data_IF_386166224466
#
_entry.id   IF_386166224466
#
_cell.length_a   1.000
_cell.length_b   1.000
_cell.length_c   1.000
_cell.angle_alpha   90.00
_cell.angle_beta   90.00
_cell.angle_gamma   90.00
#
_symmetry.space_group_name_H-M   'P 1'
#
loop_
_entity.id
_entity.type
_entity.pdbx_description
1 polymer ?
#
# COMPACT_ATOMS: atom_id res chain seq x y z
N UNK A 1 18.66 11.64 -34.78
CA UNK A 1 19.21 10.59 -34.43
C UNK A 1 18.07 9.57 -35.65
N UNK A 2 18.40 9.24 -37.47
CA UNK A 2 17.96 8.80 -38.02
C UNK A 2 17.87 7.55 -37.65
N UNK A 3 16.81 6.44 -37.63
CA UNK A 3 16.98 5.21 -37.13
C UNK A 3 18.18 4.40 -38.93
N UNK A 4 18.91 4.26 -38.22
CA UNK A 4 20.00 2.97 -39.39
C UNK A 4 19.17 1.63 -39.26
N UNK A 5 17.79 1.27 -39.49
CA UNK A 5 17.28 0.40 -40.06
C UNK A 5 17.00 0.34 -41.59
N UNK A 6 17.23 -0.86 -42.16
CA UNK A 6 16.19 -1.12 -43.32
C UNK A 6 15.25 -0.75 -43.81
N UNK A 7 14.76 -0.08 -44.59
CA UNK A 7 13.17 0.45 -45.00
C UNK A 7 12.35 -0.55 -45.02
N UNK A 8 12.60 -1.71 -45.76
CA UNK A 8 11.49 -3.00 -45.65
C UNK A 8 11.55 -3.84 -44.43
N UNK A 9 12.69 -3.45 -43.58
CA UNK A 9 12.72 -4.62 -42.33
C UNK A 9 11.92 -3.54 -41.35
N UNK A 10 11.79 -2.17 -41.51
CA UNK A 10 10.88 -0.85 -40.73
C UNK A 10 9.61 -1.17 -41.18
N UNK A 11 9.13 -1.29 -42.13
CA UNK A 11 7.90 -1.65 -42.61
C UNK A 11 7.35 -2.81 -42.00
N UNK A 12 7.95 -4.26 -42.30
CA UNK A 12 7.91 -5.45 -41.83
C UNK A 12 7.50 -5.24 -40.18
N UNK A 13 8.70 -4.48 -39.38
CA UNK A 13 7.88 -4.35 -37.92
C UNK A 13 6.96 -3.75 -37.82
N UNK A 14 7.00 -2.31 -38.46
CA UNK A 14 5.52 -2.15 -38.30
C UNK A 14 4.59 -2.94 -38.21
N UNK A 15 4.46 -3.38 -39.49
CA UNK A 15 2.71 -4.20 -39.55
C UNK A 15 2.78 -5.54 -38.51
N UNK A 16 3.96 -6.03 -38.02
CA UNK A 16 3.99 -6.84 -36.77
C UNK A 16 3.15 -6.35 -35.75
N UNK A 17 3.88 -5.33 -35.33
CA UNK A 17 3.37 -4.64 -33.90
C UNK A 17 2.19 -3.96 -33.93
N UNK A 18 1.48 -4.27 -35.19
CA UNK A 18 0.37 -3.24 -35.61
C UNK A 18 -0.97 -5.21 -35.79
N UNK A 19 -0.03 -5.89 -36.03
CA UNK A 19 -0.87 -7.35 -36.18
C UNK A 19 -0.95 -7.86 -34.75
N UNK A 20 -0.45 -8.02 -33.97
CA UNK A 20 -0.04 -8.79 -32.53
C UNK A 20 -0.95 -7.62 -31.36
N UNK A 21 -1.22 -6.59 -31.93
CA UNK A 21 -1.98 -5.82 -30.93
C UNK A 21 -3.44 -5.71 -31.35
N UNK A 22 -3.50 -6.18 -32.80
CA UNK A 22 -5.17 -6.29 -33.15
C UNK A 22 -5.07 -7.64 -32.61
N UNK A 23 -4.46 -8.73 -33.06
CA UNK A 23 -4.70 -10.45 -32.32
C UNK A 23 -5.41 -9.88 -30.70
N UNK A 24 -4.68 -9.67 -30.28
CA UNK A 24 -4.91 -9.13 -28.35
C UNK A 24 -4.54 -10.64 -27.60
N UNK A 25 -3.59 -11.52 -28.11
CA UNK A 25 -3.37 -12.80 -28.05
C UNK A 25 -2.27 -12.30 -26.90
N UNK A 26 -2.08 -12.95 -25.43
CA UNK A 26 -1.28 -12.70 -24.77
C UNK A 26 -0.12 -13.15 -25.08
N UNK A 27 -0.04 -14.49 -26.07
CA UNK A 27 0.97 -15.44 -26.54
C UNK A 27 2.19 -14.66 -27.74
N UNK A 28 1.56 -13.30 -27.89
CA UNK A 28 2.40 -12.20 -28.42
C UNK A 28 3.33 -11.36 -27.73
N UNK A 29 3.14 -11.62 -26.71
CA UNK A 29 4.05 -10.47 -25.56
C UNK A 29 5.66 -10.84 -25.77
N UNK A 30 6.19 -11.83 -25.77
CA UNK A 30 7.43 -12.09 -26.08
C UNK A 30 8.20 -11.34 -27.54
N UNK A 31 7.55 -11.48 -28.25
CA UNK A 31 7.59 -11.23 -30.00
C UNK A 31 7.89 -9.68 -29.88
N UNK A 32 6.67 -8.99 -29.05
CA UNK A 32 6.14 -7.40 -28.77
C UNK A 32 7.89 -7.08 -28.00
N UNK A 33 8.05 -7.88 -27.06
CA UNK A 33 9.19 -7.15 -26.14
C UNK A 33 10.56 -7.20 -26.96
N UNK A 34 10.33 -8.11 -27.99
CA UNK A 34 11.38 -7.52 -29.27
C UNK A 34 11.57 -6.89 -29.78
N UNK A 35 10.52 -6.16 -30.28
CA UNK A 35 10.11 -5.36 -31.01
C UNK A 35 10.41 -3.96 -29.93
N UNK A 36 10.31 -4.07 -29.21
CA UNK A 36 10.87 -2.54 -28.20
C UNK A 36 12.03 -2.08 -27.96
N UNK A 37 13.60 -3.46 -28.61
CA UNK A 37 14.50 -3.26 -28.64
C UNK A 37 15.07 -2.60 -29.98
N UNK A 38 13.92 -2.83 -31.20
CA UNK A 38 14.26 -2.04 -32.20
C UNK A 38 14.88 -0.56 -32.78
N UNK A 39 15.47 0.04 -33.43
CA UNK A 39 16.35 1.05 -33.17
C UNK A 39 14.95 2.04 -33.95
N UNK A 40 14.19 1.49 -34.46
CA UNK A 40 12.95 2.71 -34.95
C UNK A 40 12.15 3.06 -33.71
N UNK A 41 12.32 4.27 -33.36
CA UNK A 41 11.22 5.08 -32.31
C UNK A 41 9.62 4.54 -32.81
N UNK A 42 9.43 4.52 -34.27
CA UNK A 42 8.02 3.93 -33.91
C UNK A 42 7.45 2.65 -33.96
N UNK A 43 8.28 1.86 -34.06
CA UNK A 43 8.43 0.28 -34.15
C UNK A 43 8.15 0.39 -32.24
N UNK A 44 9.14 0.83 -31.65
CA UNK A 44 8.63 1.06 -30.00
C UNK A 44 7.88 1.93 -29.46
N UNK A 45 7.49 2.77 -30.44
CA UNK A 45 5.95 3.30 -29.57
C UNK A 45 4.93 2.24 -30.17
N UNK A 46 4.49 1.48 -31.18
CA UNK A 46 3.67 0.76 -31.71
C UNK A 46 3.83 -0.39 -30.97
N UNK A 47 4.91 -1.11 -29.98
CA UNK A 47 4.86 -2.35 -29.55
C UNK A 47 4.65 -2.33 -28.01
N UNK A 48 4.69 -0.93 -27.71
CA UNK A 48 4.86 -0.20 -26.17
C UNK A 48 2.91 -0.36 -26.51
N UNK A 49 2.46 0.46 -27.15
CA UNK A 49 1.02 0.43 -27.34
C UNK A 49 0.45 -1.17 -27.63
N UNK A 50 0.53 -2.34 -28.27
CA UNK A 50 0.55 -2.95 -28.56
C UNK A 50 0.28 -4.02 -26.85
N UNK A 51 1.40 -3.91 -26.05
CA UNK A 51 1.63 -4.45 -24.76
C UNK A 51 0.31 -4.01 -24.07
N UNK A 52 0.22 -2.76 -24.15
CA UNK A 52 -0.66 -2.11 -23.16
C UNK A 52 -2.09 -2.51 -23.49
N UNK A 53 -2.36 -2.82 -24.60
CA UNK A 53 -4.05 -3.61 -25.16
C UNK A 53 -4.05 -4.78 -24.44
N UNK A 54 -2.44 -5.75 -24.39
CA UNK A 54 -2.67 -7.06 -23.84
C UNK A 54 -2.95 -7.10 -22.63
N UNK A 55 -2.79 -5.83 -21.87
CA UNK A 55 -3.38 -5.96 -20.52
C UNK A 55 -4.94 -6.62 -20.09
N UNK A 56 -5.54 -6.12 -21.16
CA UNK A 56 -6.69 -6.87 -21.16
C UNK A 56 -7.00 -7.94 -21.24
N UNK A 57 -6.32 -8.73 -22.02
CA UNK A 57 -6.51 -10.48 -22.50
C UNK A 57 -5.06 -11.24 -21.46
N UNK A 58 -5.18 -10.62 -20.72
CA UNK A 58 -4.48 -11.63 -19.53
C UNK A 58 -2.86 -12.07 -19.50
N UNK A 59 -2.33 -10.98 -20.31
CA UNK A 59 -0.50 -11.21 -20.85
C UNK A 59 0.49 -11.15 -19.18
N UNK A 60 1.19 -12.10 -18.99
CA UNK A 60 2.02 -11.68 -18.00
C UNK A 60 2.43 -10.23 -17.90
N UNK A 61 2.09 -9.96 -16.55
CA UNK A 61 2.22 -8.35 -16.05
C UNK A 61 3.31 -7.82 -15.55
N UNK A 62 4.32 -9.01 -15.01
CA UNK A 62 5.71 -8.82 -14.80
C UNK A 62 6.23 -8.88 -16.14
N UNK A 63 6.62 -9.79 -16.80
CA UNK A 63 6.70 -9.81 -18.18
C UNK A 63 6.86 -8.24 -18.62
N UNK A 64 5.98 -7.22 -19.44
CA UNK A 64 5.36 -6.51 -19.29
C UNK A 64 6.03 -5.57 -19.34
N UNK A 65 5.49 -5.49 -17.68
CA UNK A 65 6.18 -4.07 -16.76
C UNK A 65 7.70 -3.85 -16.47
N UNK A 66 8.00 -4.98 -16.55
CA UNK A 66 10.23 -5.60 -16.95
C UNK A 66 10.43 -4.64 -17.70
N UNK A 67 9.92 -5.20 -19.08
CA UNK A 67 10.39 -4.38 -20.53
C UNK A 67 9.57 -3.02 -21.00
N UNK A 68 8.65 -2.72 -20.35
CA UNK A 68 7.98 -1.53 -20.60
C UNK A 68 9.18 -0.57 -19.77
N UNK A 69 9.81 -0.74 -18.65
CA UNK A 69 10.36 0.16 -17.43
C UNK A 69 11.62 1.19 -18.13
N UNK A 70 12.43 0.19 -18.92
CA UNK A 70 13.90 1.27 -19.67
C UNK A 70 12.80 1.86 -20.86
N UNK A 71 11.97 1.75 -21.52
CA UNK A 71 10.97 2.50 -22.61
C UNK A 71 10.69 3.77 -22.13
N UNK A 72 9.95 3.44 -20.95
CA UNK A 72 9.08 4.44 -20.23
C UNK A 72 9.99 5.49 -19.72
N UNK A 73 11.41 5.01 -19.13
CA UNK A 73 11.81 6.31 -18.19
C UNK A 73 13.14 7.02 -19.07
N UNK A 74 13.65 5.77 -20.22
CA UNK A 74 14.70 6.12 -20.76
C UNK A 74 14.88 6.19 -22.39
N UNK A 75 13.99 5.88 -23.13
CA UNK A 75 13.78 5.78 -24.48
C UNK A 75 14.18 7.18 -24.68
N UNK A 76 14.98 7.40 -26.23
CA UNK A 76 15.54 8.48 -27.02
C UNK A 76 14.68 9.39 -27.15
N UNK A 77 13.27 9.03 -27.49
CA UNK A 77 12.43 9.56 -28.09
C UNK A 77 10.97 9.80 -26.91
N UNK A 78 10.71 11.18 -26.85
CA UNK A 78 9.61 11.17 -25.44
C UNK A 78 8.47 10.67 -26.27
N UNK A 79 8.22 10.82 -26.66
CA UNK A 79 6.73 10.10 -27.87
C UNK A 79 6.91 8.56 -27.29
N UNK A 80 8.22 7.79 -27.44
CA UNK A 80 7.98 6.38 -27.18
C UNK A 80 7.58 6.48 -25.56
N UNK A 81 8.57 7.28 -24.85
CA UNK A 81 8.48 7.14 -23.46
C UNK A 81 6.76 7.44 -23.11
N UNK A 82 6.34 8.32 -23.59
CA UNK A 82 4.65 8.51 -23.47
C UNK A 82 3.82 7.24 -23.64
N UNK A 83 4.17 6.20 -24.61
CA UNK A 83 3.29 5.46 -24.83
C UNK A 83 3.81 3.57 -24.28
N UNK A 84 5.18 4.21 -23.72
CA UNK A 84 5.51 2.89 -22.48
C UNK A 84 4.85 3.68 -20.92
N UNK A 85 4.49 4.62 -20.83
CA UNK A 85 3.98 5.35 -19.85
C UNK A 85 2.03 4.99 -19.79
N UNK A 86 2.04 4.92 -20.84
CA UNK A 86 0.52 4.67 -20.78
C UNK A 86 0.03 3.38 -21.21
N UNK A 87 0.79 2.81 -21.56
CA UNK A 87 0.84 1.05 -21.08
C UNK A 87 1.15 0.62 -19.96
N UNK A 88 2.27 1.18 -18.80
CA UNK A 88 2.79 0.55 -17.31
C UNK A 88 1.44 0.83 -16.61
N UNK A 89 0.34 2.24 -17.11
CA UNK A 89 -0.81 2.42 -16.53
C UNK A 89 -1.73 1.37 -16.63
N UNK A 90 -1.88 0.83 -17.42
CA UNK A 90 -2.77 -0.10 -17.71
C UNK A 90 -2.28 -1.77 -17.09
N UNK A 91 -1.37 -2.04 -16.91
CA UNK A 91 -0.75 -2.65 -15.33
C UNK A 91 -0.81 -2.73 -14.15
N UNK A 92 -0.98 -1.40 -13.89
CA UNK A 92 -1.59 -1.31 -12.53
C UNK A 92 -0.81 -1.31 -11.47
N UNK A 93 -1.17 -2.31 -10.30
CA UNK A 93 -0.32 -2.44 -8.87
C UNK A 93 1.17 -3.68 -9.30
N UNK A 94 1.16 -3.87 -10.70
CA UNK A 94 2.11 -4.85 -11.20
C UNK A 94 3.50 -3.66 -11.75
N UNK A 95 3.01 -2.30 -11.87
CA UNK A 95 4.14 -1.39 -12.06
C UNK A 95 4.49 -0.87 -10.25
N UNK A 96 4.38 -1.22 -9.08
CA UNK A 96 4.69 -0.86 -7.43
C UNK A 96 6.04 -0.46 -7.65
N UNK A 97 6.92 -1.76 -7.94
CA UNK A 97 8.45 -1.43 -8.23
C UNK A 97 9.18 0.01 -8.98
N UNK A 98 8.29 0.52 -9.73
CA UNK A 98 8.50 1.85 -10.25
C UNK A 98 8.04 2.87 -9.91
N UNK A 99 7.35 2.67 -8.98
CA UNK A 99 6.72 3.96 -8.59
C UNK A 99 6.81 5.23 -8.38
N UNK A 100 8.17 4.76 -7.53
CA UNK A 100 9.38 6.19 -7.06
C UNK A 100 9.91 6.77 -8.35
N UNK A 101 10.17 5.96 -9.26
CA UNK A 101 10.89 6.30 -10.44
C UNK A 101 9.63 7.00 -11.90
N UNK A 102 8.72 6.71 -11.61
CA UNK A 102 7.15 7.36 -12.31
C UNK A 102 6.98 8.57 -11.36
N UNK A 103 7.10 8.49 -9.93
CA UNK A 103 7.11 10.22 -9.12
C UNK A 103 8.16 11.31 -9.77
N UNK A 104 9.71 10.51 -9.97
CA UNK A 104 10.42 11.49 -10.22
C UNK A 104 10.34 11.77 -11.37
N UNK A 105 9.95 10.81 -12.57
CA UNK A 105 9.91 11.77 -13.98
C UNK A 105 8.58 12.63 -14.20
N UNK A 106 7.97 12.40 -13.40
CA UNK A 106 6.42 13.70 -13.28
C UNK A 106 7.11 14.89 -13.20
N UNK A 107 7.87 15.11 -11.85
CA UNK A 107 8.17 16.28 -11.57
C UNK A 107 9.44 16.61 -12.40
N UNK A 108 10.26 15.80 -13.47
CA UNK A 108 11.46 16.23 -13.91
C UNK A 108 11.12 17.24 -15.12
N UNK A 109 12.07 18.34 -14.98
CA UNK A 109 11.62 19.14 -15.68
C UNK A 109 12.57 19.58 -17.21
N UNK A 110 13.50 18.35 -17.33
CA UNK A 110 13.98 18.23 -18.34
C UNK A 110 12.74 17.36 -19.74
N UNK A 111 12.33 16.55 -18.98
CA UNK A 111 11.24 15.97 -19.26
C UNK A 111 9.66 16.39 -20.67
N UNK A 112 9.58 16.45 -21.09
CA UNK A 112 8.35 16.86 -22.06
C UNK A 112 7.51 16.74 -21.46
N UNK A 113 6.60 17.80 -21.10
CA UNK A 113 5.22 18.06 -20.27
C UNK A 113 4.21 16.98 -20.83
N UNK A 114 4.26 16.35 -22.42
CA UNK A 114 3.14 15.13 -21.73
C UNK A 114 3.55 13.82 -21.68
N UNK A 115 5.03 13.76 -21.39
CA UNK A 115 5.29 12.86 -20.70
C UNK A 115 5.31 12.54 -19.11
N UNK A 116 5.58 14.35 -18.89
CA UNK A 116 5.32 14.07 -17.49
C UNK A 116 4.03 13.70 -16.64
N UNK A 117 3.34 14.32 -17.76
CA UNK A 117 1.80 14.03 -17.27
C UNK A 117 1.34 12.48 -17.67
N UNK A 118 2.03 12.14 -18.49
CA UNK A 118 1.91 10.59 -19.00
C UNK A 118 2.18 9.65 -17.31
N UNK A 119 3.44 10.31 -16.40
CA UNK A 119 4.16 9.61 -16.23
C UNK A 119 3.17 9.90 -14.56
N UNK A 120 2.68 10.59 -14.10
CA UNK A 120 1.91 11.12 -13.19
C UNK A 120 0.66 10.20 -13.28
N UNK A 121 0.20 10.59 -14.56
CA UNK A 121 -0.89 9.69 -14.88
C UNK A 121 -0.89 7.79 -14.24
N UNK A 122 0.46 7.59 -14.88
CA UNK A 122 1.14 5.85 -14.15
C UNK A 122 0.99 5.67 -13.00
N UNK A 123 1.84 6.74 -12.56
CA UNK A 123 2.20 6.52 -11.00
C UNK A 123 0.51 6.45 -9.59
N UNK A 124 -0.10 7.46 -10.26
CA UNK A 124 -1.30 7.45 -9.76
C UNK A 124 -2.51 6.19 -9.79
N UNK A 125 -2.40 5.79 -11.14
CA UNK A 125 -3.06 4.41 -11.37
C UNK A 125 -2.56 3.11 -10.63
N UNK A 126 -1.01 3.23 -10.32
CA UNK A 126 -0.01 2.20 -9.52
C UNK A 126 -0.69 2.42 -8.22
N UNK A 127 -0.47 3.56 -7.77
CA UNK A 127 -0.97 3.76 -6.25
C UNK A 127 -2.38 2.87 -5.97
N UNK A 128 -3.92 4.00 -6.94
CA UNK A 128 -4.99 3.68 -6.36
C UNK A 128 -5.37 1.57 -6.39
N UNK A 129 -4.67 1.24 -7.45
CA UNK A 129 -4.35 -0.36 -7.60
C UNK A 129 -3.72 -1.01 -6.31
N UNK A 130 -2.71 -0.43 -6.05
CA UNK A 130 -2.34 -1.03 -4.55
C UNK A 130 -2.99 -0.70 -3.66
N UNK A 131 -4.03 0.42 -3.24
CA UNK A 131 -4.59 1.13 -2.21
C UNK A 131 -5.65 0.22 -2.46
N UNK A 132 -6.49 -0.07 -3.46
CA UNK A 132 -7.78 -1.17 -3.96
C UNK A 132 -7.13 -2.43 -3.77
N UNK A 133 -5.83 -3.02 -3.85
CA UNK A 133 -5.68 -4.27 -3.24
C UNK A 133 -5.49 -4.40 -1.88
N UNK A 134 -4.97 -3.32 -1.34
CA UNK A 134 -4.79 -3.29 -0.16
C UNK A 134 -6.34 -3.21 1.00
N UNK A 135 -7.08 -2.34 0.58
CA UNK A 135 -8.67 -2.88 0.60
C UNK A 135 -9.31 -3.66 0.17
N UNK A 136 -9.14 -4.01 -0.77
CA UNK A 136 -9.35 -5.41 -1.31
C UNK A 136 -9.06 -7.00 -0.51
N UNK A 137 -7.76 -7.33 0.14
CA UNK A 137 -6.76 -7.30 1.11
C UNK A 137 -7.80 -7.10 2.65
N UNK A 138 -8.60 -6.49 2.96
CA UNK A 138 -9.49 -6.76 4.09
C UNK A 138 -10.98 -6.21 3.78
N UNK A 139 -11.57 -7.62 3.74
CA UNK A 139 -12.44 -8.46 4.89
C UNK A 139 -13.20 -9.61 4.67
N UNK A 140 -12.20 -10.74 4.98
CA UNK A 140 -13.43 -11.73 4.50
C UNK A 140 -12.93 -12.86 6.09
N UNK A 141 -13.33 -13.11 6.88
CA UNK A 141 -13.63 -13.96 8.00
C UNK A 141 -12.91 -14.86 8.38
N UNK A 142 -11.44 -14.56 8.63
CA UNK A 142 -10.50 -15.76 8.39
C UNK A 142 -11.05 -17.26 9.38
N UNK A 143 -11.85 -17.33 9.86
CA UNK A 143 -12.86 -18.56 10.09
C UNK A 143 -13.96 -19.45 8.88
N UNK A 144 -14.16 -17.82 8.77
CA UNK A 144 -15.83 -19.00 7.82
C UNK A 144 -15.46 -18.40 6.19
N UNK A 145 -15.05 -17.54 6.07
CA UNK A 145 -14.97 -16.66 4.64
C UNK A 145 -15.48 -15.99 4.30
N UNK A 146 -16.84 -15.59 5.35
CA UNK A 146 -17.98 -14.42 4.90
C UNK A 146 -17.60 -13.10 5.10
N UNK A 147 -18.36 -12.32 4.69
CA UNK A 147 -18.49 -10.93 5.24
C UNK A 147 -18.04 -11.10 6.32
N UNK A 148 -17.62 -9.90 6.33
CA UNK A 148 -17.06 -9.07 7.89
C UNK A 148 -18.11 -8.21 8.04
N UNK A 149 -18.63 -8.06 9.13
CA UNK A 149 -20.14 -7.08 9.80
C UNK A 149 -19.98 -5.64 9.39
N UNK A 150 -20.85 -4.92 8.92
CA UNK A 150 -20.78 -3.55 8.23
C UNK A 150 -20.06 -3.09 9.53
N UNK A 151 -20.16 -3.33 10.99
CA UNK A 151 -19.75 -2.65 11.69
C UNK A 151 -18.04 -2.79 12.30
N UNK A 152 -17.88 -3.58 12.01
CA UNK A 152 -16.51 -4.27 12.07
C UNK A 152 -15.81 -3.31 10.78
N UNK A 153 -16.35 -3.68 9.51
CA UNK A 153 -15.78 -2.73 8.39
C UNK A 153 -15.77 -1.69 8.72
N UNK A 154 -16.72 -0.58 9.05
CA UNK A 154 -16.24 0.95 9.48
C UNK A 154 -15.25 0.96 10.19
N UNK A 155 -15.21 0.05 11.54
CA UNK A 155 -14.24 0.22 12.37
C UNK A 155 -12.84 0.00 11.57
N UNK A 156 -12.62 -1.02 10.95
CA UNK A 156 -11.41 -1.42 10.19
C UNK A 156 -10.86 -0.05 9.00
N UNK A 157 -12.10 0.41 8.17
CA UNK A 157 -11.47 1.53 7.65
C UNK A 157 -10.84 3.00 8.20
N UNK A 158 -12.06 2.98 9.26
CA UNK A 158 -12.01 4.39 10.38
C UNK A 158 -10.29 3.77 10.53
N UNK A 159 -9.78 2.89 11.09
CA UNK A 159 -8.46 3.10 11.27
C UNK A 159 -7.03 2.83 10.56
N UNK A 160 -7.45 2.63 9.49
CA UNK A 160 -6.90 2.99 8.47
C UNK A 160 -6.55 4.15 7.69
N UNK A 161 -7.93 4.83 7.94
CA UNK A 161 -7.72 6.70 7.63
C UNK A 161 -7.07 6.89 8.03
N UNK A 162 -7.23 6.90 9.64
CA UNK A 162 -6.33 7.76 10.31
C UNK A 162 -5.02 7.23 10.86
N UNK A 163 -4.57 6.05 10.02
CA UNK A 163 -3.01 5.57 9.59
C UNK A 163 -2.86 4.86 11.49
N UNK A 164 -4.00 4.50 11.82
CA UNK A 164 -3.53 3.50 13.35
C UNK A 164 -3.47 2.25 12.77
N UNK A 165 -2.22 1.51 13.06
CA UNK A 165 -1.68 -0.11 13.10
C UNK A 165 -2.65 -0.65 13.84
N UNK A 166 -3.32 -1.74 13.26
CA UNK A 166 -4.22 -2.14 14.03
C UNK A 166 -3.95 -4.19 13.42
N UNK A 167 -4.20 -5.00 14.28
CA UNK A 167 -4.04 -6.55 13.82
C UNK A 167 -5.36 -7.27 13.96
N UNK A 168 -5.84 -8.15 13.10
CA UNK A 168 -6.89 -8.89 13.44
C UNK A 168 -6.36 -10.12 14.20
N UNK A 169 -6.47 -10.41 15.08
CA UNK A 169 -5.31 -11.31 16.55
C UNK A 169 -6.35 -12.80 15.42
N UNK A 170 -5.05 -13.57 14.81
CA UNK A 170 -5.51 -14.71 14.69
C UNK A 170 -4.71 -15.96 15.57
N UNK A 171 -4.34 -15.27 16.40
CA UNK A 171 -4.04 -16.25 17.51
C UNK A 171 -4.93 -16.02 18.76
N UNK A 172 -5.28 -17.00 19.77
CA UNK A 172 -5.66 -17.23 21.04
C UNK A 172 -4.95 -16.65 22.19
N UNK A 173 -5.73 -15.84 22.82
CA UNK A 173 -4.93 -14.99 24.22
C UNK A 173 -5.33 -15.78 25.28
N UNK A 174 -4.35 -16.55 25.68
CA UNK A 174 -4.96 -17.39 26.89
C UNK A 174 -4.90 -16.23 28.01
N UNK A 175 -6.14 -15.54 28.77
CA UNK A 175 -6.28 -15.11 29.34
C UNK A 175 -7.15 -15.57 30.69
N UNK A 176 -6.39 -15.75 31.76
CA UNK A 176 -6.77 -16.52 33.04
C UNK A 176 -6.90 -18.06 32.45
N UNK A 177 -6.80 -18.65 31.72
CA UNK A 177 -6.85 -19.98 30.95
C UNK A 177 -8.14 -19.94 30.02
N UNK A 178 -8.35 -19.05 29.91
CA UNK A 178 -9.33 -19.27 28.53
C UNK A 178 -9.24 -18.68 27.19
N UNK A 179 -9.39 -18.88 26.07
CA UNK A 179 -8.76 -18.54 25.07
C UNK A 179 -9.93 -17.66 24.29
N UNK A 180 -9.20 -15.96 24.68
CA UNK A 180 -9.85 -15.27 24.04
C UNK A 180 -9.23 -14.28 22.68
N UNK A 181 -10.52 -14.43 21.59
CA UNK A 181 -9.78 -13.45 20.42
C UNK A 181 -10.73 -12.72 20.38
N UNK A 182 -9.73 -10.92 20.11
CA UNK A 182 -10.68 -9.73 19.51
C UNK A 182 -10.68 -9.59 18.47
N UNK A 183 -11.72 -8.74 18.55
CA UNK A 183 -12.29 -8.57 16.77
C UNK A 183 -11.06 -8.01 16.11
N UNK A 184 -10.33 -6.59 17.19
CA UNK A 184 -9.12 -5.91 16.43
C UNK A 184 -8.32 -5.65 17.81
N UNK A 185 -6.61 -5.41 17.54
CA UNK A 185 -6.05 -4.98 18.80
C UNK A 185 -5.34 -4.08 17.95
N UNK A 186 -5.04 -3.01 18.66
CA UNK A 186 -4.07 -2.00 18.37
C UNK A 186 -2.67 -1.75 19.40
N UNK A 187 -1.67 -2.69 18.69
CA UNK A 187 0.11 -2.73 19.13
C UNK A 187 0.23 -1.42 20.02
N UNK A 188 -0.43 -0.89 19.18
CA UNK A 188 0.84 1.05 19.59
C UNK A 188 0.22 1.32 21.30
N UNK A 189 -1.15 1.02 21.51
CA UNK A 189 -1.54 1.74 22.67
C UNK A 189 -2.13 0.16 23.28
N UNK A 190 -1.54 -0.58 23.37
CA UNK A 190 -2.12 -1.77 23.67
C UNK A 190 -3.62 -2.04 24.39
N UNK A 191 -4.70 -1.73 23.36
CA UNK A 191 -5.69 -1.71 23.38
C UNK A 191 -6.80 -2.56 22.37
N UNK A 192 -7.49 -3.06 22.96
CA UNK A 192 -8.49 -4.36 22.24
C UNK A 192 -9.69 -3.88 22.22
N UNK A 193 -10.04 -4.57 20.51
CA UNK A 193 -11.38 -3.29 20.34
C UNK A 193 -12.44 -4.48 19.97
N UNK A 194 -13.73 -4.96 20.03
CA UNK A 194 -14.80 -5.74 20.09
C UNK A 194 -15.86 -5.28 19.58
N UNK A 195 -16.58 -5.86 18.87
CA UNK A 195 -17.96 -5.22 18.02
C UNK A 195 -19.03 -6.35 18.39
N UNK A 196 -20.01 -5.94 19.29
CA UNK A 196 -21.09 -6.33 19.48
C UNK A 196 -22.39 -6.48 18.60
N UNK A 197 -22.74 -7.35 17.80
CA UNK A 197 -23.98 -7.29 16.78
C UNK A 197 -24.38 -7.78 17.04
N UNK A 198 -24.94 -8.54 18.09
CA UNK A 198 -26.30 -9.46 18.61
C UNK A 198 -26.87 -9.20 19.87
N UNK A 199 -27.10 -7.75 20.24
CA UNK A 199 -27.20 -7.68 21.40
C UNK A 199 -28.36 -8.18 21.99
N UNK A 200 -29.95 -8.64 21.08
CA UNK A 200 -31.41 -9.33 21.28
C UNK A 200 -31.59 -10.67 21.80
N UNK A 201 -30.02 -11.54 21.76
CA UNK A 201 -29.83 -12.69 22.32
C UNK A 201 -29.52 -12.90 23.64
N UNK A 202 -30.17 -13.30 24.52
CA UNK A 202 -29.89 -13.60 26.16
C UNK A 202 -27.94 -14.51 26.07
N UNK A 203 -28.40 -15.73 25.28
CA UNK A 203 -26.86 -16.46 25.37
C UNK A 203 -26.08 -15.62 24.56
N UNK A 204 -26.11 -14.62 23.86
CA UNK A 204 -24.79 -14.00 23.37
C UNK A 204 -24.87 -13.22 24.18
N UNK A 205 -25.56 -12.36 25.11
CA UNK A 205 -25.51 -11.06 26.61
C UNK A 205 -24.88 -11.97 27.24
N UNK A 206 -24.45 -13.23 27.50
CA UNK A 206 -23.88 -13.61 28.57
C UNK A 206 -22.87 -14.32 28.49
N UNK A 207 -22.47 -14.68 27.10
CA UNK A 207 -21.03 -14.59 26.54
C UNK A 207 -20.31 -13.25 26.17
N UNK A 208 -20.86 -12.23 25.96
CA UNK A 208 -20.23 -10.45 25.65
C UNK A 208 -19.97 -10.41 27.13
N UNK A 209 -20.79 -10.74 28.22
CA UNK A 209 -20.60 -10.21 29.53
C UNK A 209 -19.60 -10.98 29.88
N UNK A 210 -19.57 -12.38 30.17
CA UNK A 210 -18.32 -13.20 30.04
C UNK A 210 -16.74 -12.86 30.09
N UNK A 211 -16.71 -12.30 28.43
CA UNK A 211 -15.74 -11.64 27.90
C UNK A 211 -15.22 -10.09 28.40
N UNK A 212 -15.79 -9.87 28.82
CA UNK A 212 -15.65 -8.50 29.02
C UNK A 212 -15.42 -8.79 30.54
N UNK A 213 -15.78 -9.93 31.59
CA UNK A 213 -15.27 -9.47 32.72
C UNK A 213 -14.00 -10.59 32.61
N UNK A 214 -13.42 -11.32 31.56
CA UNK A 214 -12.03 -11.92 31.17
C UNK A 214 -11.14 -10.49 30.97
N UNK A 215 -11.51 -9.64 30.25
CA UNK A 215 -10.12 -8.60 30.09
C UNK A 215 -10.14 -7.60 31.07
N UNK A 216 -11.36 -7.42 32.03
CA UNK A 216 -10.43 -6.59 33.08
C UNK A 216 -10.47 -7.16 34.48
N UNK A 217 -10.25 -8.82 34.35
CA UNK A 217 -9.98 -9.52 35.30
C UNK A 217 -8.43 -9.36 34.89
N UNK A 218 -7.87 -9.12 33.56
CA UNK A 218 -6.89 -9.34 33.23
C UNK A 218 -5.84 -8.25 33.22
N UNK A 219 -6.67 -6.95 33.30
CA UNK A 219 -6.08 -5.78 33.19
C UNK A 219 -6.37 -5.04 31.66
N UNK A 220 -6.52 -5.52 30.81
CA UNK A 220 -6.71 -5.75 29.32
C UNK A 220 -7.26 -4.28 29.27
N UNK A 221 -7.10 -3.18 28.32
CA UNK A 221 -7.61 -1.92 27.57
C UNK A 221 -8.76 -2.54 27.19
N UNK A 222 -10.31 -2.42 27.17
CA UNK A 222 -10.87 -2.93 26.28
C UNK A 222 -11.88 -1.85 25.99
N UNK A 223 -12.24 -1.53 24.94
CA UNK A 223 -13.32 -0.69 23.82
C UNK A 223 -14.58 -1.65 23.23
N UNK A 224 -15.44 -0.78 23.71
CA UNK A 224 -16.42 -1.84 23.49
C UNK A 224 -17.45 -1.21 22.21
N UNK A 225 -18.07 -1.53 21.05
CA UNK A 225 -18.59 -0.81 20.39
C UNK A 225 -20.16 -2.00 19.72
N UNK A 226 -21.20 -1.26 19.79
CA UNK A 226 -22.51 -2.06 19.55
C UNK A 226 -23.10 -1.84 18.35
N UNK A 227 -24.31 -2.74 17.89
CA UNK A 227 -25.10 -2.59 16.99
C UNK A 227 -25.47 -1.50 16.48
N UNK A 228 -26.04 -0.62 17.71
CA UNK A 228 -27.19 0.27 17.86
C UNK A 228 -26.26 1.64 17.47
N UNK A 229 -25.05 1.77 17.61
CA UNK A 229 -24.11 3.00 17.36
C UNK A 229 -23.12 2.76 16.44
N UNK A 230 -23.76 1.98 15.31
CA UNK A 230 -23.44 2.03 13.86
C UNK A 230 -22.69 3.28 13.46
N UNK A 231 -23.99 4.13 13.27
CA UNK A 231 -23.44 5.55 12.52
C UNK A 231 -23.00 6.45 13.36
N UNK A 232 -22.59 6.46 14.56
CA UNK A 232 -21.04 6.96 15.20
C UNK A 232 -20.35 6.39 15.27
N UNK A 233 -19.75 5.02 14.99
CA UNK A 233 -18.57 4.74 15.27
C UNK A 233 -17.30 5.34 14.88
N UNK A 234 -17.24 6.37 14.49
CA UNK A 234 -16.15 7.01 13.70
C UNK A 234 -16.54 7.67 14.65
N UNK A 235 -17.24 8.63 15.54
CA UNK A 235 -17.13 10.01 16.23
C UNK A 235 -16.35 9.00 17.46
N UNK A 236 -17.35 7.57 18.00
CA UNK A 236 -17.14 7.35 18.72
C UNK A 236 -15.36 6.48 19.05
N UNK A 237 -14.99 6.06 18.30
CA UNK A 237 -13.82 5.24 17.86
C UNK A 237 -12.51 6.92 18.40
N UNK A 238 -12.99 8.01 17.84
CA UNK A 238 -12.04 9.28 17.66
C UNK A 238 -11.68 9.57 19.54
N UNK A 239 -13.20 9.62 19.93
CA UNK A 239 -13.43 9.77 21.32
C UNK A 239 -12.95 9.14 22.52
N UNK A 240 -12.67 7.22 21.85
CA UNK A 240 -12.26 6.55 22.80
C UNK A 240 -11.00 6.55 22.68
N UNK A 241 -10.18 6.30 21.38
CA UNK A 241 -8.72 6.28 21.42
C UNK A 241 -8.08 7.44 21.94
N UNK A 242 -8.82 8.81 21.43
CA UNK A 242 -7.93 10.05 21.77
C UNK A 242 -7.57 9.94 23.33
N UNK A 243 -8.63 9.23 24.11
CA UNK A 243 -8.26 9.13 25.42
C UNK A 243 -6.79 8.71 25.93
N UNK A 244 -6.31 7.58 25.13
CA UNK A 244 -5.13 6.64 25.10
C UNK A 244 -4.01 7.72 24.37
N UNK A 245 -4.28 8.03 23.90
CA UNK A 245 -3.12 8.95 22.81
C UNK A 245 -2.68 10.05 23.72
N UNK A 246 -3.50 10.58 24.47
CA UNK A 246 -2.92 11.88 25.10
C UNK A 246 -2.36 10.73 26.40
N UNK A 247 -2.85 9.76 26.85
CA UNK A 247 -1.55 9.04 27.31
C UNK A 247 -0.27 8.15 27.14
N UNK A 248 -0.31 8.35 25.99
CA UNK A 248 1.17 8.27 25.63
C UNK A 248 1.76 9.49 24.80
N UNK A 249 1.45 10.58 25.47
CA UNK A 249 1.81 12.22 25.15
C UNK A 249 2.10 12.70 26.28
N UNK A 250 1.92 12.12 27.46
CA UNK A 250 2.00 12.69 28.95
C UNK A 250 3.84 12.72 29.35
N UNK A 251 4.20 13.45 29.72
CA UNK A 251 5.83 13.39 29.57
C UNK A 251 6.59 13.60 30.91
N UNK A 252 7.79 12.54 30.92
CA UNK A 252 8.73 13.10 32.23
C UNK A 252 9.02 14.45 32.05
N UNK A 253 8.82 14.86 33.00
CA UNK A 253 9.24 16.12 33.46
C UNK A 253 8.16 16.62 34.68
N UNK A 254 9.28 15.92 35.90
CA UNK A 254 9.06 17.00 37.03
C UNK A 254 11.11 17.32 37.14
N UNK A 255 10.95 18.44 37.50
CA UNK A 255 11.97 19.29 37.89
C UNK A 255 12.20 19.28 39.29
N UNK A 256 13.47 18.66 40.03
CA UNK A 256 13.75 19.20 41.05
C UNK A 256 14.74 19.76 41.22
N UNK A 257 14.62 20.86 41.12
CA UNK A 257 15.69 22.02 41.53
C UNK A 257 16.12 21.68 43.27
N UNK A 258 17.20 21.66 43.92
CA UNK A 258 17.87 21.88 44.92
C UNK A 258 19.03 21.34 45.25
N UNK A 259 20.16 23.00 44.87
CA UNK A 259 21.34 22.66 45.94
C UNK A 259 22.32 22.19 46.06
N UNK A 260 23.58 22.35 45.62
CA UNK A 260 24.66 22.80 46.32
C UNK A 260 25.34 21.48 47.11
N UNK A 261 26.01 20.58 47.02
CA UNK A 261 27.83 20.83 47.65
C UNK A 261 29.06 20.08 47.19
N UNK A 262 29.70 20.90 47.12
CA UNK A 262 31.20 20.73 47.02
C UNK A 262 32.23 19.95 45.89
N UNK A 263 32.88 20.50 45.52
CA UNK A 263 34.23 19.32 44.67
C UNK A 263 34.67 18.93 45.63
N UNK A 264 35.87 18.05 45.03
CA UNK A 264 36.51 18.26 44.14
C UNK A 264 37.45 17.05 42.80
N UNK A 265 37.67 17.76 41.97
CA UNK A 265 38.98 17.82 41.14
C UNK A 265 39.62 16.15 40.66
N UNK A 266 39.27 15.57 39.79
CA UNK A 266 40.50 15.44 38.77
C UNK A 266 40.55 15.71 37.42
N UNK A 267 41.50 16.01 36.87
CA UNK A 267 42.01 16.13 35.64
C UNK A 267 42.31 14.75 34.83
N UNK A 268 41.95 15.02 33.67
CA UNK A 268 43.12 14.37 32.98
C UNK A 268 42.57 14.51 31.19
N UNK A 269 43.77 14.80 30.47
CA UNK A 269 43.76 15.31 29.39
C UNK A 269 43.63 14.54 28.28
N UNK A 270 42.64 15.33 26.39
CA UNK A 270 43.07 14.69 25.26
C UNK A 270 44.01 13.65 24.93
N UNK A 271 44.20 13.12 24.53
CA UNK A 271 44.54 12.59 23.47
C UNK A 271 44.17 12.16 21.84
N UNK A 272 44.79 13.29 20.80
CA UNK A 272 44.41 13.16 19.59
C UNK A 272 45.42 11.55 19.41
N UNK A 273 44.59 11.09 18.51
CA UNK A 273 45.68 9.64 17.62
C UNK A 273 45.77 9.77 16.00
N UNK A 274 46.38 10.78 15.44
CA UNK A 274 46.52 10.26 14.11
C UNK A 274 47.13 8.62 13.45
N UNK A 275 46.40 8.26 12.68
CA UNK A 275 46.97 7.88 11.80
C UNK A 275 45.87 7.73 10.54
#
# INVERSE_FOLDING_TARGET
>A
MQSNMDLNAHHTAVQRALELGRAGNPEGLPELIKLLTLPSADVRRLAASAIGKLSGFGADSKAAVKALAPVALRDPHPQTQQYALKALKTYGAAGAELLQDLRDLAVNPRARDYVRMAAHAAAQAVEADILATAAAAVHRCIKCGGDVAPGERRIAEWLTANNIVFRYDNRFRIIKGYAIRPDFYLPEYDVYIEYWGMEANLDYQIGMLEKKKLYQQAGKRLLSFYRHEKQDIAQLLRERISRYMQIAETPSSRSASTNNVSQPCFRFTRAKVRW
#
